data_IF_321290905674
#
_entry.id   IF_321290905674
#
_cell.length_a   1.000
_cell.length_b   1.000
_cell.length_c   1.000
_cell.angle_alpha   90.00
_cell.angle_beta   90.00
_cell.angle_gamma   90.00
#
_symmetry.space_group_name_H-M   'P 1'
#
loop_
_entity.id
_entity.type
_entity.pdbx_description
1 polymer ?
#
# COMPACT_ATOMS: atom_id res chain seq x y z
N UNK A 1 17.57 17.37 -3.34
CA UNK A 1 16.97 18.14 -4.51
C UNK A 1 15.52 17.64 -4.67
N UNK A 2 15.09 19.40 -4.83
CA UNK A 2 13.77 19.95 -4.79
C UNK A 2 13.54 19.45 -6.37
N UNK A 3 12.86 18.86 -6.70
CA UNK A 3 12.02 18.54 -8.16
C UNK A 3 11.12 19.78 -8.23
N UNK A 4 11.09 20.49 -9.59
CA UNK A 4 10.35 21.59 -10.27
C UNK A 4 9.37 20.66 -10.93
N UNK A 5 8.34 20.71 -10.47
CA UNK A 5 6.88 19.90 -11.08
C UNK A 5 5.98 20.49 -12.09
N UNK A 6 5.63 20.32 -13.36
CA UNK A 6 4.83 20.83 -13.92
C UNK A 6 3.40 21.32 -13.11
N UNK A 7 2.92 20.38 -12.57
CA UNK A 7 1.56 20.82 -11.57
C UNK A 7 2.05 20.04 -10.24
N UNK A 8 1.04 19.85 -9.84
CA UNK A 8 1.28 19.53 -8.31
C UNK A 8 1.34 17.62 -8.46
N UNK A 9 1.56 17.26 -7.41
CA UNK A 9 1.70 15.85 -7.46
C UNK A 9 0.52 15.01 -6.44
N UNK A 10 -0.13 14.58 -6.42
CA UNK A 10 -1.04 13.97 -5.61
C UNK A 10 -0.19 13.78 -4.27
N UNK A 11 -0.67 13.83 -3.15
CA UNK A 11 -0.17 13.55 -1.74
C UNK A 11 -0.28 12.24 -2.19
N UNK A 12 0.79 11.68 -0.81
CA UNK A 12 1.29 9.92 -1.10
C UNK A 12 0.02 9.35 -0.11
N UNK A 13 -0.29 7.97 -0.58
CA UNK A 13 -1.28 7.18 0.30
C UNK A 13 -0.38 6.64 1.09
N UNK A 14 -1.00 7.06 2.54
CA UNK A 14 -0.57 6.78 3.98
C UNK A 14 -1.71 5.53 4.74
N UNK A 15 -1.18 4.83 5.62
CA UNK A 15 -1.58 3.73 6.96
C UNK A 15 -1.43 4.44 7.88
N UNK A 16 -2.35 4.10 8.78
CA UNK A 16 -2.20 4.54 10.20
C UNK A 16 -0.97 3.59 11.11
N UNK A 17 -0.68 4.53 11.60
CA UNK A 17 0.32 3.18 12.53
C UNK A 17 -0.08 3.39 14.30
N UNK A 18 -0.61 2.03 15.13
CA UNK A 18 -1.10 2.10 15.99
C UNK A 18 -0.14 2.87 17.10
N UNK A 19 -0.94 3.62 18.13
CA UNK A 19 -0.67 3.65 19.28
C UNK A 19 0.23 5.31 18.92
N UNK A 20 0.34 5.89 17.39
CA UNK A 20 0.98 7.40 16.85
C UNK A 20 0.41 7.92 16.28
N UNK A 21 0.42 9.08 16.17
CA UNK A 21 -0.15 10.49 15.67
C UNK A 21 0.93 10.68 13.72
N UNK A 22 1.57 9.35 13.79
CA UNK A 22 2.39 9.58 12.48
C UNK A 22 1.97 8.11 11.55
N UNK A 23 2.06 8.63 10.49
CA UNK A 23 1.33 7.80 9.10
C UNK A 23 2.73 7.12 8.52
N UNK A 24 2.33 5.89 7.78
CA UNK A 24 3.35 5.28 7.08
C UNK A 24 3.15 5.47 5.65
N UNK A 25 3.78 5.67 4.78
CA UNK A 25 3.80 5.88 3.41
C UNK A 25 3.75 5.08 2.53
N UNK A 26 2.63 4.47 1.60
CA UNK A 26 2.61 3.13 0.84
C UNK A 26 3.38 3.68 -0.47
N UNK A 27 3.95 2.55 -0.74
CA UNK A 27 5.17 2.39 -1.85
C UNK A 27 4.44 1.45 -2.89
N UNK A 28 4.13 0.50 -2.56
CA UNK A 28 3.89 -0.26 -3.33
C UNK A 28 3.00 -1.35 -2.19
N UNK A 29 1.60 -2.64 -3.25
CA UNK A 29 1.10 -3.35 -2.85
C UNK A 29 1.37 -4.27 -3.65
N UNK A 30 1.80 -5.23 -2.88
CA UNK A 30 1.95 -6.72 -3.17
C UNK A 30 0.60 -8.10 -2.89
N UNK A 31 0.20 -8.54 -3.70
CA UNK A 31 -1.01 -9.66 -3.35
C UNK A 31 -0.61 -11.02 -3.92
N UNK A 32 -0.86 -11.66 -2.68
CA UNK A 32 -0.58 -12.91 -2.91
C UNK A 32 -1.87 -13.81 -3.54
N UNK A 33 -2.18 -14.19 -4.11
CA UNK A 33 -2.87 -14.80 -4.55
C UNK A 33 -3.06 -16.62 -4.08
N UNK A 34 -4.42 -17.39 -4.13
CA UNK A 34 -4.09 -18.53 -3.45
C UNK A 34 -3.33 -18.91 -2.38
N UNK A 35 -3.07 -18.43 -1.38
CA UNK A 35 -2.01 -18.54 -0.34
C UNK A 35 -2.40 -19.63 0.75
N UNK A 36 -3.46 -19.98 0.65
CA UNK A 36 -4.55 -20.96 1.43
C UNK A 36 -4.34 -22.02 0.48
N UNK A 37 -4.25 -23.40 1.21
CA UNK A 37 -4.65 -24.63 0.83
C UNK A 37 -6.55 -24.84 0.50
N UNK A 38 -6.76 -24.22 1.47
CA UNK A 38 -8.14 -24.43 1.86
C UNK A 38 -8.96 -23.61 0.76
N UNK A 39 -8.78 -22.01 1.05
CA UNK A 39 -9.04 -21.35 0.06
C UNK A 39 -8.47 -21.55 -1.56
N UNK A 40 -7.65 -21.95 -1.83
CA UNK A 40 -7.08 -22.08 -3.61
C UNK A 40 -8.37 -23.76 -3.61
N UNK A 41 -8.56 -24.42 -2.99
CA UNK A 41 -9.72 -25.64 -3.26
C UNK A 41 -10.87 -25.25 -3.67
N UNK A 42 -11.59 -24.20 -2.56
CA UNK A 42 -12.52 -23.97 -2.61
C UNK A 42 -12.85 -23.14 -4.14
N UNK A 43 -12.22 -22.71 -5.13
CA UNK A 43 -12.01 -21.63 -6.06
C UNK A 43 -11.94 -22.23 -7.32
N UNK A 44 -11.66 -23.51 -7.30
CA UNK A 44 -10.65 -24.83 -8.44
C UNK A 44 -9.47 -24.79 -8.49
#
# INVERSE_FOLDING_TARGET
MTQRLCFAAQPAVTVTIQDSDARFPVHRIFCVGRNYHAHAAEMG
#
